data_IF_069429421603
#
_entry.id   IF_069429421603
#
_cell.length_a   1.000
_cell.length_b   1.000
_cell.length_c   1.000
_cell.angle_alpha   90.00
_cell.angle_beta   90.00
_cell.angle_gamma   90.00
#
_symmetry.space_group_name_H-M   'P 1'
#
loop_
_entity.id
_entity.type
_entity.pdbx_description
1 polymer ?
#
# COMPACT_ATOMS: atom_id res chain seq x y z
N UNK A 1 11.48 -22.75 21.11
CA UNK A 1 12.07 -22.17 19.49
C UNK A 1 10.69 -21.72 18.53
N UNK A 2 9.64 -22.27 18.43
CA UNK A 2 8.50 -21.98 17.59
C UNK A 2 7.64 -20.92 18.56
N UNK A 3 7.31 -20.61 19.40
CA UNK A 3 6.83 -20.08 20.00
C UNK A 3 7.18 -18.20 19.95
N UNK A 4 8.83 -17.95 19.69
CA UNK A 4 9.60 -17.22 19.90
C UNK A 4 9.65 -16.42 18.61
N UNK A 5 9.65 -17.04 17.40
CA UNK A 5 9.19 -16.84 15.91
C UNK A 5 8.00 -16.24 15.94
N UNK A 6 7.11 -17.10 16.65
CA UNK A 6 5.63 -16.38 16.53
C UNK A 6 5.58 -15.59 17.02
N UNK A 7 5.83 -15.05 18.28
CA UNK A 7 5.44 -13.80 19.15
C UNK A 7 6.23 -12.71 17.97
N UNK A 8 7.46 -12.54 17.63
CA UNK A 8 7.94 -11.95 16.71
C UNK A 8 7.52 -11.30 15.11
N UNK A 9 6.63 -12.02 14.88
CA UNK A 9 6.09 -12.36 13.76
C UNK A 9 4.57 -11.50 13.58
N UNK A 10 4.02 -11.60 14.87
CA UNK A 10 2.95 -11.11 15.21
C UNK A 10 2.62 -9.59 15.91
N UNK A 11 3.95 -9.63 16.64
CA UNK A 11 4.73 -8.13 17.12
C UNK A 11 4.86 -7.04 15.69
N UNK A 12 5.65 -7.62 14.49
CA UNK A 12 6.27 -7.43 13.31
C UNK A 12 5.32 -7.19 12.82
N UNK A 13 3.91 -8.15 12.53
CA UNK A 13 2.66 -7.42 11.59
C UNK A 13 1.59 -6.48 12.60
N UNK A 14 1.96 -6.08 13.79
CA UNK A 14 1.33 -5.39 14.26
C UNK A 14 1.79 -4.04 13.97
N UNK A 15 3.20 -3.66 13.42
CA UNK A 15 3.47 -2.75 13.21
C UNK A 15 3.93 -2.80 11.65
N UNK A 16 4.02 -3.37 10.87
CA UNK A 16 4.63 -2.90 9.45
C UNK A 16 3.20 -2.64 8.97
N UNK A 17 1.75 -3.19 9.40
CA UNK A 17 0.83 -3.50 8.28
C UNK A 17 -0.13 -2.10 8.69
N UNK A 18 -0.24 -1.57 9.51
CA UNK A 18 -0.46 -0.12 10.00
C UNK A 18 -0.16 1.00 9.01
N UNK A 19 1.58 0.72 9.09
CA UNK A 19 2.57 1.49 8.11
C UNK A 19 2.24 1.37 6.62
N UNK A 20 2.42 -0.04 6.33
CA UNK A 20 1.83 -0.56 5.03
C UNK A 20 0.52 0.43 4.44
N UNK A 21 -0.55 0.48 5.58
CA UNK A 21 -2.14 1.06 5.04
C UNK A 21 -1.80 2.63 4.62
N UNK A 22 -1.02 3.14 6.21
CA UNK A 22 -0.76 4.76 6.26
C UNK A 22 0.03 4.92 4.92
N UNK A 23 1.20 4.37 4.27
CA UNK A 23 1.96 4.32 2.73
C UNK A 23 0.93 4.48 1.90
N UNK A 24 0.48 3.54 2.20
CA UNK A 24 -0.57 2.91 0.45
C UNK A 24 -1.92 4.42 0.17
N UNK A 25 -1.97 4.59 1.13
CA UNK A 25 -2.97 5.67 1.70
C UNK A 25 -2.50 6.79 1.33
N UNK A 26 -1.45 7.06 1.00
CA UNK A 26 -1.09 8.47 1.00
C UNK A 26 -0.39 8.22 -0.70
N UNK A 27 -0.44 7.37 -1.28
CA UNK A 27 0.31 7.34 -2.32
C UNK A 27 -1.20 7.15 -3.27
N UNK A 28 -2.17 6.35 -2.95
CA UNK A 28 -3.56 6.51 -3.54
C UNK A 28 -4.12 7.61 -3.57
N UNK A 29 -4.26 8.32 -2.84
CA UNK A 29 -4.54 9.82 -2.58
C UNK A 29 -4.21 10.87 -3.42
N UNK A 30 -2.82 10.80 -3.75
CA UNK A 30 -1.84 11.19 -4.11
C UNK A 30 -2.24 10.93 -5.66
N UNK A 31 -1.95 9.59 -6.12
CA UNK A 31 -2.27 9.15 -7.46
C UNK A 31 -3.55 9.90 -8.28
N UNK A 32 -4.59 9.43 -7.17
CA UNK A 32 -5.61 9.94 -7.52
C UNK A 32 -6.11 11.28 -8.25
N UNK A 33 -5.59 12.58 -7.06
CA UNK A 33 -5.69 13.86 -6.93
C UNK A 33 -4.73 14.46 -8.04
N UNK A 34 -3.59 14.13 -8.36
CA UNK A 34 -2.95 14.75 -9.38
C UNK A 34 -2.91 14.40 -10.39
N UNK A 35 -3.48 13.22 -10.73
CA UNK A 35 -3.53 12.24 -12.40
C UNK A 35 -5.19 11.81 -12.34
N UNK A 36 -5.84 11.17 -11.43
CA UNK A 36 -7.18 10.70 -12.02
C UNK A 36 -8.51 12.08 -11.81
N UNK A 37 -7.98 13.00 -10.90
CA UNK A 37 -8.99 13.99 -10.74
C UNK A 37 -8.65 15.36 -11.83
N UNK A 38 -7.90 15.30 -12.98
CA UNK A 38 -7.24 16.02 -13.82
C UNK A 38 -7.89 15.68 -14.79
N UNK A 39 -8.81 14.20 -14.81
CA UNK A 39 -10.04 13.63 -15.95
C UNK A 39 -10.85 14.36 -15.67
N UNK A 40 -11.71 15.36 -16.59
CA UNK A 40 -12.94 16.00 -16.46
C UNK A 40 -14.16 15.35 -15.98
N UNK A 41 -14.69 15.68 -14.75
CA UNK A 41 -15.36 15.27 -14.07
C UNK A 41 -15.33 14.53 -12.82
N UNK A 42 -14.30 14.24 -12.24
CA UNK A 42 -13.73 12.88 -11.69
C UNK A 42 -12.95 13.87 -10.55
N UNK A 43 -14.24 13.56 -8.95
CA UNK A 43 -13.93 14.19 -7.83
C UNK A 43 -12.25 14.12 -7.40
N UNK A 44 -11.95 14.68 -6.66
CA UNK A 44 -10.87 14.44 -5.82
C UNK A 44 -11.05 13.44 -4.36
N UNK A 45 -10.39 12.56 -3.93
CA UNK A 45 -10.35 11.91 -2.10
C UNK A 45 -9.86 12.30 -1.38
N UNK A 46 -10.60 12.06 -0.35
CA UNK A 46 -9.97 12.06 1.03
C UNK A 46 -8.52 10.95 1.36
N UNK A 47 -8.21 11.07 2.20
CA UNK A 47 -6.98 10.02 2.45
C UNK A 47 -7.56 9.12 3.35
N UNK A 48 -8.53 9.11 3.63
CA UNK A 48 -9.78 8.04 4.86
C UNK A 48 -10.49 7.08 3.31
N UNK A 49 -10.65 7.80 2.22
CA UNK A 49 -11.00 7.17 1.15
C UNK A 49 -10.32 6.30 0.30
N UNK A 50 -9.17 7.12 0.32
CA UNK A 50 -7.80 5.91 0.15
C UNK A 50 -7.28 4.92 0.48
N UNK A 51 -7.54 5.13 2.12
CA UNK A 51 -7.26 4.08 3.02
C UNK A 51 -8.58 3.14 2.51
N UNK A 52 -10.16 3.17 2.33
CA UNK A 52 -11.27 2.37 2.13
C UNK A 52 -10.96 1.49 1.16
N UNK A 53 -10.11 1.81 -0.05
CA UNK A 53 -10.03 1.81 -1.17
C UNK A 53 -8.69 0.60 -1.14
N UNK A 54 -7.67 1.31 -0.52
CA UNK A 54 -6.80 0.00 -0.85
C UNK A 54 -6.78 -1.19 0.04
N UNK A 55 -7.68 -1.04 1.50
CA UNK A 55 -8.08 -2.21 2.51
C UNK A 55 -8.72 -3.26 1.45
N UNK A 56 -10.25 -2.68 0.78
CA UNK A 56 -10.49 -3.13 -0.35
C UNK A 56 -9.92 -4.29 -1.40
N UNK A 57 -9.01 -3.46 -2.18
CA UNK A 57 -8.18 -3.95 -3.36
C UNK A 57 -7.34 -4.91 -2.52
N UNK A 58 -6.88 -4.47 -1.45
CA UNK A 58 -5.51 -5.67 -0.94
C UNK A 58 -6.77 -7.29 -0.39
N UNK A 59 -7.72 -7.05 0.02
CA UNK A 59 -8.89 -8.12 0.29
C UNK A 59 -8.87 -8.75 -0.87
N UNK A 60 -9.13 -7.97 -2.01
CA UNK A 60 -9.58 -9.10 -3.60
C UNK A 60 -8.12 -9.39 -4.26
N UNK A 61 -7.06 -8.56 -3.45
CA UNK A 61 -5.54 -9.38 -4.45
C UNK A 61 -5.63 -10.64 -3.38
N UNK A 62 -5.33 -10.46 -2.21
CA UNK A 62 -5.32 -11.59 -1.53
C UNK A 62 -6.23 -13.06 -1.87
N UNK A 63 -6.87 -12.30 -2.15
CA UNK A 63 -8.35 -13.98 -2.66
C UNK A 63 -7.93 -14.81 -3.71
N UNK A 64 -6.82 -13.85 -4.29
CA UNK A 64 -6.04 -14.64 -5.46
C UNK A 64 -5.17 -14.76 -5.15
N UNK A 65 -4.19 -14.91 -4.67
CA UNK A 65 -2.49 -14.67 -4.11
C UNK A 65 -2.81 -16.45 -3.39
N UNK A 66 -2.59 -17.32 -4.44
CA UNK A 66 -1.74 -18.42 -3.61
C UNK A 66 -0.38 -18.39 -2.92
N UNK A 67 -0.11 -19.20 -1.57
CA UNK A 67 0.62 -19.23 -0.84
C UNK A 67 2.08 -18.54 -1.15
N UNK A 68 2.40 -17.36 -0.78
CA UNK A 68 3.94 -16.61 -0.64
C UNK A 68 4.83 -16.90 0.38
N UNK A 69 5.85 -17.90 -0.12
CA UNK A 69 6.93 -17.92 0.81
C UNK A 69 7.84 -17.70 1.07
N UNK A 70 7.88 -15.94 0.90
CA UNK A 70 9.13 -15.03 1.32
C UNK A 70 9.66 -14.60 2.57
N UNK A 71 10.48 -14.71 2.77
CA UNK A 71 11.01 -14.33 4.04
C UNK A 71 10.44 -13.29 4.52
N UNK A 72 10.69 -13.27 5.99
CA UNK A 72 9.44 -11.75 6.67
C UNK A 72 10.50 -10.67 6.19
N UNK A 73 11.63 -10.49 6.67
CA UNK A 73 12.85 -9.20 5.73
C UNK A 73 12.61 -8.91 4.61
N UNK A 74 12.36 -9.61 3.15
CA UNK A 74 11.62 -9.33 2.05
C UNK A 74 10.50 -9.04 1.88
N UNK A 75 9.34 -9.12 3.03
CA UNK A 75 8.17 -8.99 2.68
C UNK A 75 8.13 -7.06 3.42
N UNK A 76 8.92 -7.33 4.45
CA UNK A 76 8.75 -6.06 5.12
C UNK A 76 9.23 -5.00 4.58
N UNK A 77 10.64 -4.87 3.75
CA UNK A 77 11.09 -3.99 3.05
C UNK A 77 10.10 -3.76 1.13
N UNK A 78 9.58 -5.05 0.93
CA UNK A 78 8.49 -4.76 -0.08
C UNK A 78 7.12 -3.50 0.45
N UNK A 79 7.01 -3.99 1.20
CA UNK A 79 5.83 -3.13 1.97
C UNK A 79 5.97 -1.70 2.02
N UNK A 80 7.37 -1.75 2.42
CA UNK A 80 7.73 -0.18 1.93
C UNK A 80 8.43 0.42 0.84
N UNK A 81 8.86 -0.48 0.49
CA UNK A 81 9.37 0.24 -0.80
C UNK A 81 8.70 0.25 -2.08
N UNK A 82 7.88 -0.65 -2.34
CA UNK A 82 6.24 -0.97 -3.28
C UNK A 82 5.97 0.70 -3.53
N UNK A 83 5.33 0.86 -2.36
CA UNK A 83 4.21 2.68 -2.16
C UNK A 83 5.49 3.58 -2.54
N UNK A 84 6.90 3.43 -1.87
CA UNK A 84 7.79 4.53 -2.38
C UNK A 84 8.08 4.62 -3.82
N UNK A 85 8.09 3.74 -4.46
CA UNK A 85 8.57 3.51 -5.76
C UNK A 85 7.06 3.77 -6.59
N UNK A 86 6.34 3.12 -6.38
CA UNK A 86 4.81 3.92 -6.68
C UNK A 86 4.45 5.30 -7.02
N UNK A 87 4.70 6.10 -5.87
CA UNK A 87 4.79 7.29 -5.30
C UNK A 87 5.58 8.00 -6.37
N UNK A 88 6.78 7.77 -6.32
CA UNK A 88 8.16 8.39 -7.20
C UNK A 88 7.60 8.15 -8.68
N UNK A 89 7.32 7.25 -9.11
CA UNK A 89 6.54 7.07 -10.92
C UNK A 89 4.89 7.94 -10.72
N UNK A 90 3.93 7.96 -10.42
CA UNK A 90 2.59 8.73 -9.88
C UNK A 90 3.47 10.54 -10.72
N UNK A 91 4.25 10.68 -9.15
CA UNK A 91 4.80 11.69 -9.36
C UNK A 91 5.71 12.12 -10.71
N UNK A 92 6.22 10.99 -11.27
CA UNK A 92 6.78 11.40 -12.82
C UNK A 92 5.84 11.59 -13.55
N UNK A 93 4.51 11.01 -13.43
CA UNK A 93 3.91 11.12 -14.25
C UNK A 93 2.78 12.33 -14.33
N UNK A 94 2.73 12.85 -12.75
CA UNK A 94 1.84 13.86 -12.83
C UNK A 94 2.68 15.30 -13.36
N UNK A 95 3.89 15.36 -13.73
CA UNK A 95 4.88 16.47 -13.87
C UNK A 95 4.58 16.22 -15.72
N UNK A 96 4.19 15.55 -16.30
CA UNK A 96 4.01 15.49 -18.02
C UNK A 96 2.66 15.51 -18.25
N UNK A 97 1.52 15.42 -17.52
CA UNK A 97 0.45 15.72 -17.72
C UNK A 97 -0.30 17.06 -17.44
#
# INVERSE_FOLDING_TARGET
MKELTLKKSLFSIFILLPISILMSGYVIKYGWNEIISTINGISSITFKQAIGIDIVASFILASRRTKDDRDFQTIAISAITSPLITLLVLWIVAIFM
#
